data_IF_651645980053
#
_entry.id   IF_651645980053
#
_cell.length_a   1.000
_cell.length_b   1.000
_cell.length_c   1.000
_cell.angle_alpha   90.00
_cell.angle_beta   90.00
_cell.angle_gamma   90.00
#
_symmetry.space_group_name_H-M   'P 1'
#
loop_
_entity.id
_entity.type
_entity.pdbx_description
1 polymer ?
#
# COMPACT_ATOMS: atom_id res chain seq x y z
N UNK A 1 23.92 -10.14 -2.18
CA UNK A 1 22.14 -10.01 -2.00
C UNK A 1 21.68 -11.10 -1.01
N UNK A 2 21.16 -10.28 0.20
CA UNK A 2 21.00 -10.95 1.33
C UNK A 2 19.03 -10.68 1.03
N UNK A 3 18.39 -11.92 0.26
CA UNK A 3 17.48 -12.12 0.37
C UNK A 3 16.92 -12.31 1.71
N UNK A 4 16.66 -11.59 2.22
CA UNK A 4 15.86 -11.40 3.61
C UNK A 4 14.09 -11.65 3.08
N UNK A 5 13.80 -12.68 3.34
CA UNK A 5 12.03 -13.56 3.11
C UNK A 5 11.50 -12.94 4.41
N UNK A 6 11.28 -11.73 4.42
CA UNK A 6 10.65 -11.10 5.16
C UNK A 6 9.00 -11.29 5.09
N UNK A 7 8.23 -11.82 6.03
CA UNK A 7 7.05 -12.46 5.79
C UNK A 7 6.13 -11.03 6.15
N UNK A 8 6.70 -10.22 6.56
CA UNK A 8 5.66 -8.77 7.29
C UNK A 8 7.18 -7.35 7.82
N UNK A 9 6.90 -6.91 7.70
CA UNK A 9 7.32 -5.26 7.80
C UNK A 9 6.36 -4.19 8.56
N UNK A 10 6.17 -4.51 9.77
CA UNK A 10 5.11 -3.67 10.59
C UNK A 10 5.65 -2.09 11.48
N UNK A 11 5.82 -0.96 10.60
CA UNK A 11 6.08 -0.22 11.54
C UNK A 11 4.60 0.36 12.18
N UNK A 12 4.64 -0.12 13.46
CA UNK A 12 3.32 0.21 14.74
C UNK A 12 3.64 1.09 15.58
N UNK A 13 2.99 1.79 16.25
CA UNK A 13 3.38 2.88 17.18
C UNK A 13 2.27 1.96 18.52
N UNK A 14 2.82 2.58 19.80
CA UNK A 14 2.48 1.76 21.05
C UNK A 14 2.57 2.96 22.16
N UNK A 15 2.39 2.14 22.84
CA UNK A 15 2.51 3.36 24.66
C UNK A 15 3.89 3.62 24.49
N UNK A 16 4.97 3.37 23.77
CA UNK A 16 5.87 4.02 23.82
C UNK A 16 6.55 5.18 22.98
N UNK A 17 5.49 5.41 21.99
CA UNK A 17 5.58 6.56 20.96
C UNK A 17 4.84 6.05 19.72
N UNK A 18 5.59 6.91 19.00
CA UNK A 18 4.71 7.00 17.50
C UNK A 18 6.11 6.76 16.25
N UNK A 19 6.37 5.29 15.53
CA UNK A 19 7.26 5.25 14.66
C UNK A 19 7.58 6.43 13.91
N UNK A 20 8.69 7.05 14.13
CA UNK A 20 8.85 7.88 12.37
C UNK A 20 10.01 7.77 11.78
N UNK A 21 10.57 8.32 10.85
CA UNK A 21 11.73 8.50 9.98
C UNK A 21 12.03 7.22 9.27
N UNK A 22 11.20 5.98 8.94
CA UNK A 22 11.59 4.85 7.95
C UNK A 22 11.59 4.79 6.81
N UNK A 23 12.72 3.84 6.68
CA UNK A 23 13.04 3.44 5.29
C UNK A 23 12.92 2.37 5.17
N UNK A 24 12.42 1.70 4.01
CA UNK A 24 12.11 0.30 3.63
C UNK A 24 11.86 0.40 2.41
N UNK A 25 13.59 -0.40 1.91
CA UNK A 25 14.12 -0.31 0.67
C UNK A 25 14.37 -1.36 -0.17
N UNK A 26 14.11 -1.42 -1.58
CA UNK A 26 15.11 -2.69 -2.09
C UNK A 26 15.10 -4.12 -1.18
N UNK A 27 13.73 -4.53 -0.89
CA UNK A 27 13.21 -5.64 -0.02
C UNK A 27 12.41 -6.43 -1.17
N UNK A 28 12.21 -7.52 -0.91
CA UNK A 28 11.56 -8.64 -1.71
C UNK A 28 10.25 -9.35 -0.97
N UNK A 29 9.34 -9.25 -0.92
CA UNK A 29 8.16 -9.59 -0.37
C UNK A 29 6.91 -10.51 -0.86
N UNK A 30 6.66 -11.51 -0.78
CA UNK A 30 5.87 -12.90 -1.42
C UNK A 30 5.42 -13.72 -0.40
N UNK A 31 4.17 -14.12 -0.74
CA UNK A 31 3.58 -15.07 0.07
C UNK A 31 3.28 -16.34 -0.84
N UNK A 32 1.81 -16.43 -1.06
CA UNK A 32 1.15 -17.36 -1.87
C UNK A 32 -0.33 -16.69 -1.63
N UNK A 33 -0.94 -16.46 -3.12
CA UNK A 33 -2.35 -16.14 -3.01
C UNK A 33 -3.44 -17.38 -2.96
N UNK A 34 -2.95 -18.38 -2.10
CA UNK A 34 -3.69 -19.45 -1.82
C UNK A 34 -4.33 -18.84 -0.55
N UNK A 35 -5.70 -19.27 -0.53
CA UNK A 35 -7.01 -19.34 0.87
C UNK A 35 -6.97 -20.31 1.54
N UNK A 36 -5.73 -21.28 2.31
CA UNK A 36 -5.65 -22.15 2.97
C UNK A 36 -6.30 -21.57 4.42
N UNK A 37 -6.82 -20.80 4.96
CA UNK A 37 -7.30 -20.26 6.25
C UNK A 37 -8.56 -19.02 5.50
N UNK A 38 -8.64 -18.66 4.49
CA UNK A 38 -9.52 -17.55 3.93
C UNK A 38 -8.63 -16.28 3.98
N UNK A 39 -8.83 -15.64 4.42
CA UNK A 39 -8.25 -14.16 4.07
C UNK A 39 -7.34 -13.87 5.18
N UNK A 40 -7.14 -14.93 6.13
CA UNK A 40 -6.20 -14.46 7.05
C UNK A 40 -4.53 -15.98 7.14
N UNK A 41 -5.06 -16.30 5.41
CA UNK A 41 -3.55 -17.12 4.78
C UNK A 41 -2.43 -17.02 4.97
N UNK A 42 -1.93 -15.22 4.53
CA UNK A 42 -1.01 -14.72 5.16
C UNK A 42 -1.65 -12.76 5.55
N UNK A 43 -1.02 -12.69 6.73
CA UNK A 43 -1.54 -11.19 6.65
C UNK A 43 -0.83 -9.90 6.09
N UNK A 44 -0.29 -9.05 6.62
CA UNK A 44 -0.38 -7.66 5.87
C UNK A 44 1.76 -7.66 5.27
N UNK A 45 2.19 -7.25 4.22
CA UNK A 45 3.24 -7.60 3.98
C UNK A 45 4.29 -5.94 4.24
N UNK A 46 3.31 -4.68 4.19
CA UNK A 46 4.36 -3.17 4.77
C UNK A 46 3.08 -2.56 5.52
N UNK A 47 3.01 -2.86 6.68
CA UNK A 47 1.75 -2.39 7.61
C UNK A 47 2.19 -1.36 8.58
N UNK A 48 1.87 -0.17 8.16
CA UNK A 48 2.08 1.35 8.75
C UNK A 48 0.49 1.60 9.95
N UNK A 49 0.47 1.42 10.97
CA UNK A 49 -0.38 1.92 11.83
C UNK A 49 -0.41 2.79 12.67
N UNK A 50 -1.11 3.28 13.62
CA UNK A 50 -1.13 4.07 15.00
C UNK A 50 -0.05 5.09 14.69
N UNK A 51 -0.82 6.31 13.53
CA UNK A 51 -0.03 7.09 13.97
C UNK A 51 1.81 7.10 13.56
N UNK A 52 2.42 6.57 12.78
CA UNK A 52 3.56 6.04 11.76
C UNK A 52 3.58 6.88 10.99
N UNK A 53 4.43 7.82 10.76
CA UNK A 53 4.65 9.13 9.95
C UNK A 53 6.00 9.42 9.53
N UNK A 54 6.33 9.92 8.19
CA UNK A 54 7.31 10.13 7.94
C UNK A 54 8.28 8.83 7.39
N UNK A 55 7.49 8.16 6.57
CA UNK A 55 7.91 7.04 5.83
C UNK A 55 8.12 6.65 4.36
N UNK A 56 9.47 6.10 3.98
CA UNK A 56 9.38 5.94 2.70
C UNK A 56 9.81 4.42 2.20
N UNK A 57 8.77 3.94 1.45
CA UNK A 57 8.82 2.54 0.75
C UNK A 57 9.11 2.84 -0.82
N UNK A 58 10.20 2.47 -0.82
CA UNK A 58 11.26 2.56 -1.77
C UNK A 58 11.54 1.32 -2.93
N UNK A 59 11.48 1.25 -3.92
CA UNK A 59 12.76 -0.06 -4.75
C UNK A 59 12.37 -1.64 -4.33
N UNK A 60 10.71 -1.33 -3.58
CA UNK A 60 10.48 -3.04 -3.06
C UNK A 60 10.04 -3.98 -4.57
N UNK A 61 10.00 -5.40 -4.44
CA UNK A 61 9.49 -5.89 -5.24
C UNK A 61 8.33 -6.85 -4.11
N UNK A 62 7.07 -6.62 -4.61
CA UNK A 62 6.38 -7.70 -3.87
C UNK A 62 5.40 -8.00 -4.66
N UNK A 63 5.54 -9.64 -4.75
CA UNK A 63 4.54 -10.37 -5.40
C UNK A 63 3.59 -11.31 -4.47
N UNK A 64 2.98 -12.37 -5.30
CA UNK A 64 2.04 -13.48 -5.19
C UNK A 64 1.38 -12.68 -3.43
N UNK A 65 0.62 -11.56 -3.42
CA UNK A 65 0.55 -11.36 -1.99
C UNK A 65 -0.58 -11.34 -1.99
N UNK A 66 -1.54 -11.14 -1.03
CA UNK A 66 -2.93 -10.96 -0.88
C UNK A 66 -3.32 -9.31 0.22
N UNK A 67 -2.44 -9.39 0.49
CA UNK A 67 -2.90 -7.67 1.81
C UNK A 67 -1.41 -7.05 1.69
N UNK A 68 -1.47 -5.94 0.45
CA UNK A 68 0.36 -5.90 0.31
C UNK A 68 0.71 -4.64 1.38
N UNK A 69 -0.18 -3.91 1.43
CA UNK A 69 0.57 -2.74 2.65
C UNK A 69 -0.69 -1.83 3.71
N UNK A 70 -1.17 -1.78 4.59
CA UNK A 70 -2.23 -1.13 5.39
C UNK A 70 -1.41 0.01 5.70
N UNK A 71 -1.87 1.40 5.27
CA UNK A 71 -1.81 2.37 6.14
C UNK A 71 -2.57 3.08 6.79
N UNK A 72 -2.92 2.76 7.86
CA UNK A 72 -3.93 2.87 9.14
C UNK A 72 -4.50 2.22 9.53
N UNK A 73 -5.12 1.52 10.47
CA UNK A 73 -5.69 0.17 10.91
C UNK A 73 -7.13 0.39 10.79
N UNK A 74 -7.86 1.35 11.36
CA UNK A 74 -8.95 1.89 11.77
C UNK A 74 -9.70 3.44 11.11
N UNK A 75 -10.44 3.49 11.15
CA UNK A 75 -11.71 4.70 10.94
C UNK A 75 -11.03 5.75 11.70
N UNK A 76 -10.07 5.71 12.79
CA UNK A 76 -10.25 6.48 14.11
C UNK A 76 -8.73 7.09 13.76
N UNK A 77 -8.06 7.10 13.94
CA UNK A 77 -6.04 7.10 13.75
C UNK A 77 -6.02 7.31 12.16
N UNK A 78 -4.59 7.57 12.66
CA UNK A 78 -3.66 7.46 11.17
C UNK A 78 -3.53 8.82 10.53
N UNK A 79 -3.51 10.61 11.14
CA UNK A 79 -3.89 11.40 11.02
C UNK A 79 -2.24 12.32 10.86
N UNK A 80 -1.20 11.66 11.48
CA UNK A 80 0.09 12.09 11.46
C UNK A 80 0.87 11.53 10.38
N UNK A 81 0.24 10.50 9.51
CA UNK A 81 0.76 9.33 8.49
C UNK A 81 1.43 10.53 7.03
N UNK A 82 2.69 10.71 6.53
CA UNK A 82 3.09 11.02 5.67
C UNK A 82 4.11 9.97 5.36
N UNK A 83 3.59 9.66 4.34
CA UNK A 83 4.22 8.18 3.37
C UNK A 83 4.62 8.42 1.99
N UNK A 84 5.81 7.81 1.44
CA UNK A 84 6.03 7.98 0.09
C UNK A 84 6.21 6.66 -0.59
N UNK A 85 5.60 6.14 -1.31
CA UNK A 85 5.60 4.75 -2.00
C UNK A 85 6.12 5.24 -3.04
N UNK A 86 7.42 4.91 -3.62
CA UNK A 86 7.88 4.81 -5.22
C UNK A 86 8.69 3.80 -5.74
N UNK A 87 8.82 3.97 -6.83
CA UNK A 87 9.80 2.94 -7.60
C UNK A 87 9.70 1.21 -7.66
N UNK A 88 8.71 1.08 -6.66
CA UNK A 88 7.97 -0.36 -6.19
C UNK A 88 7.53 -0.87 -7.24
N UNK A 89 7.40 -2.73 -7.44
CA UNK A 89 6.73 -3.27 -8.39
C UNK A 89 6.20 -4.24 -7.26
N UNK A 90 4.34 -3.67 -8.33
CA UNK A 90 3.39 -4.88 -7.11
C UNK A 90 2.89 -5.60 -8.24
N UNK A 91 3.50 -7.25 -8.50
CA UNK A 91 2.60 -8.07 -9.15
C UNK A 91 2.24 -9.05 -8.87
N UNK A 92 0.85 -9.14 -9.24
CA UNK A 92 0.10 -10.78 -9.36
C UNK A 92 -0.59 -10.62 -7.43
N UNK A 93 -0.82 -9.08 -7.10
CA UNK A 93 -1.70 -9.01 -5.65
C UNK A 93 -2.86 -8.83 -5.96
N UNK A 94 -3.36 -9.23 -4.64
CA UNK A 94 -4.95 -9.19 -4.74
C UNK A 94 -4.88 -7.69 -4.03
N UNK A 95 -4.90 -7.28 -3.39
CA UNK A 95 -5.21 -5.72 -2.71
C UNK A 95 -4.81 -4.74 -1.91
N UNK A 96 -4.67 -3.71 -1.49
CA UNK A 96 -3.98 -2.74 -0.11
C UNK A 96 -2.69 -2.53 -0.68
N UNK A 97 -2.68 -1.23 -1.79
CA UNK A 97 -1.74 -0.47 -2.46
C UNK A 97 -1.65 1.20 -2.43
N UNK A 98 -1.81 1.23 -1.13
CA UNK A 98 -2.19 0.93 0.27
C UNK A 98 -3.82 1.22 -0.23
N UNK A 99 -4.52 0.78 1.06
CA UNK A 99 -5.50 1.74 1.26
C UNK A 99 -5.36 2.27 2.86
N UNK A 100 -5.73 3.77 2.09
CA UNK A 100 -5.23 4.73 3.03
C UNK A 100 -6.13 5.19 3.76
N UNK A 101 -5.62 5.45 5.45
CA UNK A 101 -6.81 6.12 5.70
C UNK A 101 -6.48 7.52 7.14
N UNK A 102 -6.54 8.28 6.21
CA UNK A 102 -6.31 9.59 7.03
C UNK A 102 -5.33 10.02 6.47
N UNK A 103 -4.18 11.16 6.92
CA UNK A 103 -3.01 12.10 6.47
C UNK A 103 -2.62 11.99 5.10
N UNK A 104 -1.26 12.20 4.83
CA UNK A 104 -0.90 12.39 3.04
C UNK A 104 0.07 11.35 2.44
N UNK A 105 0.03 11.04 1.58
CA UNK A 105 0.67 9.68 0.88
C UNK A 105 0.85 11.09 -0.60
N UNK A 106 2.53 10.22 -1.12
CA UNK A 106 2.59 10.44 -2.16
C UNK A 106 2.90 9.43 -3.06
N UNK A 107 2.62 8.83 -4.09
CA UNK A 107 2.67 7.31 -4.83
C UNK A 107 2.91 8.03 -6.28
N UNK A 108 4.14 7.30 -6.25
CA UNK A 108 4.78 7.51 -7.71
C UNK A 108 5.94 6.80 -8.75
N UNK A 109 5.94 6.87 -9.70
CA UNK A 109 7.21 5.86 -10.34
C UNK A 109 6.98 4.67 -9.99
N UNK A 110 5.12 3.98 -9.77
CA UNK A 110 5.42 2.60 -8.89
C UNK A 110 5.19 1.66 -10.53
N UNK A 111 5.23 0.33 -10.65
CA UNK A 111 4.44 -0.62 -11.33
C UNK A 111 3.34 -1.44 -10.44
N UNK A 112 2.27 -1.24 -11.00
CA UNK A 112 1.71 -1.95 -11.01
C UNK A 112 0.91 -2.97 -12.07
N UNK A 113 1.27 -4.03 -12.04
CA UNK A 113 0.89 -5.41 -12.72
C UNK A 113 0.34 -6.21 -12.42
N UNK A 114 -1.20 -6.37 -12.94
CA UNK A 114 -2.11 -8.01 -12.09
C UNK A 114 -2.43 -7.80 -10.61
N UNK A 115 -3.65 -6.30 -10.84
CA UNK A 115 -4.17 -6.19 -9.19
C UNK A 115 -5.30 -7.03 -9.39
N UNK A 116 -5.68 -8.00 -8.46
CA UNK A 116 -6.73 -9.13 -9.01
C UNK A 116 -8.14 -8.37 -8.11
N UNK A 117 -7.85 -7.54 -6.97
CA UNK A 117 -9.64 -7.14 -6.42
C UNK A 117 -9.33 -5.34 -6.70
N UNK A 118 -8.09 -4.59 -6.30
CA UNK A 118 -8.35 -3.12 -5.76
C UNK A 118 -6.58 -2.51 -5.63
N UNK A 119 -6.31 -1.39 -5.90
CA UNK A 119 -5.07 -1.22 -6.15
C UNK A 119 -4.62 -0.03 -4.72
N UNK A 120 -4.83 1.39 -5.06
CA UNK A 120 -4.86 2.72 -4.30
C UNK A 120 -6.23 2.74 -3.45
N UNK A 121 -6.58 2.49 -2.09
CA UNK A 121 -7.94 3.13 -1.77
C UNK A 121 -7.71 4.09 -0.75
N UNK A 122 -8.17 5.09 -0.91
CA UNK A 122 -7.99 6.39 -0.52
C UNK A 122 -8.74 7.11 0.47
N UNK A 123 -9.32 6.80 1.69
CA UNK A 123 -10.72 6.77 2.68
C UNK A 123 -10.21 7.86 3.89
N UNK A 124 -11.22 7.92 4.80
CA UNK A 124 -11.15 8.82 5.63
C UNK A 124 -10.40 10.26 5.75
N UNK A 125 -11.04 10.76 4.68
CA UNK A 125 -10.45 12.34 4.58
C UNK A 125 -8.87 12.09 3.74
N UNK A 126 -8.25 10.86 3.63
CA UNK A 126 -6.67 10.88 3.17
C UNK A 126 -6.65 12.04 2.24
N UNK A 127 -5.92 12.18 1.71
CA UNK A 127 -5.35 12.62 0.56
C UNK A 127 -3.86 12.12 -0.10
N UNK A 128 -3.52 11.97 -1.43
CA UNK A 128 -2.87 11.35 -1.95
C UNK A 128 -2.56 11.89 -3.58
N UNK A 129 -1.42 12.30 -3.67
CA UNK A 129 -0.72 12.27 -5.03
C UNK A 129 -0.45 11.51 -5.50
N UNK A 130 -0.90 10.91 -6.75
CA UNK A 130 -0.54 9.61 -7.60
C UNK A 130 0.20 10.22 -9.13
N UNK A 131 1.09 9.96 -9.21
CA UNK A 131 2.08 10.64 -10.55
C UNK A 131 2.75 9.74 -10.97
N UNK A 132 2.79 9.31 -12.17
CA UNK A 132 3.76 8.65 -13.01
C UNK A 132 3.85 7.44 -12.64
N UNK A 133 3.07 6.71 -12.26
CA UNK A 133 2.65 5.50 -12.30
C UNK A 133 2.08 4.64 -13.48
N UNK A 134 2.82 3.51 -13.57
CA UNK A 134 2.53 2.62 -14.32
C UNK A 134 1.42 1.35 -13.81
N UNK A 135 -0.03 1.66 -14.72
CA UNK A 135 -0.70 0.02 -14.47
C UNK A 135 -1.24 -0.13 -15.41
N UNK A 136 -1.54 -1.67 -15.47
CA UNK A 136 -1.49 -2.81 -16.32
C UNK A 136 -2.38 -4.03 -15.60
N UNK A 137 -3.42 -4.24 -16.15
CA UNK A 137 -4.07 -5.45 -15.78
C UNK A 137 -4.75 -5.12 -14.21
N UNK A 138 -5.15 -4.24 -13.83
CA UNK A 138 -5.66 -3.98 -12.38
C UNK A 138 -7.04 -3.48 -12.34
N UNK A 139 -7.66 -4.24 -11.54
CA UNK A 139 -8.93 -4.00 -10.81
C UNK A 139 -8.75 -2.76 -9.95
N UNK A 140 -9.81 -1.83 -10.27
CA UNK A 140 -9.98 -0.84 -9.50
C UNK A 140 -8.66 0.02 -8.64
N UNK A 141 -7.88 0.36 -10.10
CA UNK A 141 -6.65 1.25 -9.65
C UNK A 141 -6.28 2.04 -8.80
N UNK A 142 -7.64 2.97 -8.22
CA UNK A 142 -7.37 3.80 -7.80
C UNK A 142 -8.54 4.19 -7.24
N UNK A 143 -9.42 3.80 -6.12
CA UNK A 143 -10.60 3.99 -5.54
C UNK A 143 -11.24 4.41 -4.52
N UNK A 144 -11.74 4.76 -4.04
CA UNK A 144 -12.52 5.18 -2.20
C UNK A 144 -13.77 4.26 -1.92
N UNK A 145 -13.34 3.12 -0.96
CA UNK A 145 -14.40 2.40 -0.47
C UNK A 145 -14.52 1.91 1.26
N UNK A 146 -15.20 1.22 1.64
CA UNK A 146 -15.40 0.64 2.81
C UNK A 146 -15.25 0.95 3.84
N UNK A 147 -15.16 2.42 3.74
CA UNK A 147 -14.98 3.15 5.15
C UNK A 147 -15.99 3.80 5.16
N UNK A 148 -16.55 4.93 6.34
CA UNK A 148 -17.51 5.80 6.74
C UNK A 148 -17.58 7.21 5.82
N UNK A 149 -15.89 7.52 5.38
CA UNK A 149 -15.96 8.75 4.76
C UNK A 149 -14.60 7.96 3.58
N UNK A 150 -14.95 9.03 2.50
CA UNK A 150 -14.02 8.80 1.22
C UNK A 150 -12.93 9.79 1.77
N UNK A 151 -11.31 9.54 0.81
CA UNK A 151 -10.79 10.34 0.53
C UNK A 151 -10.75 10.74 -0.52
N UNK A 152 -9.45 11.28 -0.91
CA UNK A 152 -9.06 12.37 -2.58
C UNK A 152 -7.38 12.18 -3.40
N UNK A 153 -7.78 12.09 -4.28
CA UNK A 153 -6.19 11.72 -5.29
C UNK A 153 -6.44 13.05 -6.28
N UNK A 154 -5.28 13.29 -5.97
CA UNK A 154 -4.34 13.68 -7.32
C UNK A 154 -4.07 13.31 -8.31
N UNK A 155 -3.85 13.17 -9.71
CA UNK A 155 -3.72 12.08 -10.37
C UNK A 155 -2.94 13.26 -11.30
N UNK A 156 -1.73 12.87 -12.00
CA UNK A 156 -0.49 13.59 -12.55
C UNK A 156 -0.06 12.76 -13.49
N UNK A 157 -0.33 12.75 -14.90
CA UNK A 157 0.88 11.80 -15.61
C UNK A 157 0.76 10.15 -15.46
N UNK A 158 -0.08 9.75 -14.97
CA UNK A 158 -0.28 7.94 -14.80
C UNK A 158 -0.61 7.42 -16.18
N UNK A 159 0.55 6.41 -16.55
CA UNK A 159 0.06 5.85 -17.54
C UNK A 159 -0.69 4.19 -17.09
N UNK A 160 -1.66 4.56 -17.92
CA UNK A 160 -2.60 3.16 -18.15
C UNK A 160 -2.87 2.75 -19.15
N UNK A 161 -2.40 1.34 -19.33
CA UNK A 161 -2.10 0.24 -19.82
C UNK A 161 -3.11 -0.81 -20.38
N UNK A 162 -3.37 -2.02 -20.87
CA UNK A 162 -4.64 -2.53 -21.12
C UNK A 162 -4.65 -3.23 -19.69
N UNK A 163 -5.96 -3.88 -19.45
CA UNK A 163 -6.68 -4.85 -18.48
C UNK A 163 -6.95 -4.19 -18.16
N UNK A 164 -7.27 -2.77 -17.56
CA UNK A 164 -7.99 -1.78 -16.12
C UNK A 164 -9.79 -2.20 -16.33
N UNK A 165 -10.14 -2.63 -14.96
CA UNK A 165 -11.37 -2.76 -14.79
C UNK A 165 -12.13 -2.34 -13.40
#
# INVERSE_FOLDING_TARGET
MQAFACREIPPEGNSSGEPSNIWIDHSTLFASLSKCAGDASFDGGIDMKKDAHHVTVSYNDVHDHQKVALNGYSDTKNAAARTTYHHNRFESVESRLPPQRRGLSYIYNNDFNTVLTSGINVRMGAVVLIEANDFENAKNPVIARDSSEIGYWDLINNYIRSGIA
#
